data_IF_976658636998
#
_entry.id   IF_976658636998
#
_cell.length_a   1.000
_cell.length_b   1.000
_cell.length_c   1.000
_cell.angle_alpha   90.00
_cell.angle_beta   90.00
_cell.angle_gamma   90.00
#
_symmetry.space_group_name_H-M   'P 1'
#
loop_
_entity.id
_entity.type
_entity.pdbx_description
1 polymer ?
#
# COMPACT_ATOMS: atom_id res chain seq x y z
N UNK A 1 -17.69 48.37 7.86
CA UNK A 1 -18.48 47.55 7.28
C UNK A 1 -18.51 47.88 5.40
N UNK A 2 -18.82 46.85 4.95
CA UNK A 2 -19.47 46.04 4.41
C UNK A 2 -18.33 44.49 4.52
N UNK A 3 -18.55 43.15 4.62
CA UNK A 3 -17.87 42.19 4.31
C UNK A 3 -18.45 41.22 3.30
N UNK A 4 -18.25 40.84 2.25
CA UNK A 4 -18.17 40.32 0.97
C UNK A 4 -17.23 38.43 1.27
N UNK A 5 -17.97 37.65 1.93
CA UNK A 5 -17.50 36.48 1.79
C UNK A 5 -17.53 35.56 0.68
N UNK A 6 -17.13 35.58 -0.17
CA UNK A 6 -17.61 34.54 -1.61
C UNK A 6 -16.88 33.44 -1.40
N UNK A 7 -17.66 32.25 -0.58
CA UNK A 7 -17.05 30.88 -0.47
C UNK A 7 -17.33 30.49 -2.10
N UNK A 8 -16.52 30.60 -2.64
CA UNK A 8 -16.59 29.70 -4.04
C UNK A 8 -15.71 27.94 -3.94
N UNK A 9 -16.48 27.73 -3.87
CA UNK A 9 -15.85 26.31 -4.38
C UNK A 9 -15.84 25.85 -5.98
N UNK A 10 -14.36 26.04 -6.69
CA UNK A 10 -14.00 25.94 -8.25
C UNK A 10 -13.88 24.83 -8.46
N UNK A 11 -14.39 23.69 -9.20
CA UNK A 11 -13.95 22.25 -9.73
C UNK A 11 -13.59 22.35 -11.04
N UNK A 12 -12.34 22.81 -11.10
CA UNK A 12 -11.56 22.05 -12.50
C UNK A 12 -11.18 20.78 -12.96
N UNK A 13 -11.70 20.16 -14.09
CA UNK A 13 -11.72 19.21 -14.49
C UNK A 13 -10.11 19.26 -15.69
N UNK A 14 -9.11 19.00 -14.79
CA UNK A 14 -8.03 18.92 -16.20
C UNK A 14 -7.47 17.55 -16.47
N UNK A 15 -7.67 17.36 -17.82
CA UNK A 15 -6.91 15.94 -18.89
C UNK A 15 -5.23 16.62 -18.92
N UNK A 16 -4.44 15.83 -18.02
CA UNK A 16 -2.73 16.61 -18.55
C UNK A 16 -1.78 15.96 -17.27
N UNK A 17 -0.24 15.84 -17.64
CA UNK A 17 0.46 15.69 -16.70
C UNK A 17 0.57 17.25 -15.46
N UNK A 18 0.58 16.40 -14.45
CA UNK A 18 0.64 17.67 -13.05
C UNK A 18 1.67 17.08 -12.12
N UNK A 19 2.31 17.60 -11.57
CA UNK A 19 3.25 18.10 -10.50
C UNK A 19 2.57 18.71 -9.27
N UNK A 20 2.40 17.99 -7.85
CA UNK A 20 2.06 18.91 -7.14
C UNK A 20 3.13 18.87 -5.97
N UNK A 21 3.90 19.69 -5.82
CA UNK A 21 4.28 20.22 -4.67
C UNK A 21 3.17 21.24 -3.85
N UNK A 22 2.67 20.87 -2.48
CA UNK A 22 1.62 21.32 -2.12
C UNK A 22 2.03 21.63 -0.49
N UNK A 23 1.57 22.87 -0.12
CA UNK A 23 1.93 23.31 0.98
C UNK A 23 1.22 24.44 1.87
N UNK A 24 -0.15 24.31 1.63
CA UNK A 24 -1.40 24.86 2.66
C UNK A 24 -2.31 23.80 2.24
N UNK A 25 -3.58 24.24 3.76
CA UNK A 25 -4.52 23.15 3.60
C UNK A 25 -5.34 23.44 1.98
N UNK A 26 -5.34 22.67 1.27
CA UNK A 26 -6.12 22.88 0.09
C UNK A 26 -7.13 21.79 -0.89
N UNK A 27 -8.26 21.50 -0.68
CA UNK A 27 -8.48 20.72 -1.39
C UNK A 27 -8.73 20.87 -2.97
N UNK A 28 -7.34 20.53 -3.14
CA UNK A 28 -7.01 20.81 -4.81
C UNK A 28 -7.69 20.03 -6.20
N UNK A 29 -8.20 20.71 -6.81
CA UNK A 29 -8.12 19.97 -8.04
C UNK A 29 -7.32 21.81 -9.14
N UNK A 30 -6.30 20.95 -8.45
CA UNK A 30 -5.08 21.46 -9.33
C UNK A 30 -4.77 22.48 -9.67
N UNK A 31 -3.54 23.18 -8.73
CA UNK A 31 -2.53 24.31 -8.65
C UNK A 31 -1.47 23.92 -7.65
N UNK A 32 -0.14 24.02 -8.14
CA UNK A 32 0.69 23.84 -6.96
C UNK A 32 1.35 25.42 -6.22
N UNK A 33 1.75 24.47 -5.05
CA UNK A 33 2.95 25.67 -4.10
C UNK A 33 3.12 25.11 -3.27
N UNK A 34 4.25 25.54 -2.27
CA UNK A 34 5.78 24.92 -1.53
C UNK A 34 5.23 25.74 -0.33
N UNK A 35 5.72 25.38 0.72
CA UNK A 35 5.89 25.36 2.18
C UNK A 35 5.75 23.85 3.93
N UNK A 36 6.26 24.18 4.74
CA UNK A 36 6.33 23.04 5.86
C UNK A 36 5.20 23.52 6.97
N UNK A 37 3.79 22.53 6.51
CA UNK A 37 3.04 22.67 7.71
C UNK A 37 1.99 21.19 7.69
N UNK A 38 1.70 20.89 9.13
CA UNK A 38 0.65 20.04 9.12
C UNK A 38 -0.76 20.01 8.17
N UNK A 39 -0.79 19.13 7.56
CA UNK A 39 -2.20 19.39 6.39
C UNK A 39 -2.82 18.39 5.57
N UNK A 40 -4.20 18.34 5.74
CA UNK A 40 -5.01 17.65 5.25
C UNK A 40 -5.56 17.99 3.57
N UNK A 41 -4.65 17.11 2.79
CA UNK A 41 -4.82 17.40 1.07
C UNK A 41 -5.81 16.28 0.39
N UNK A 42 -6.63 16.99 0.03
CA UNK A 42 -7.37 15.28 -0.78
C UNK A 42 -7.64 16.39 -2.53
N UNK A 43 -7.21 14.95 -2.95
CA UNK A 43 -6.74 15.44 -4.40
C UNK A 43 -7.54 14.19 -5.48
N UNK A 44 -8.04 14.61 -6.13
CA UNK A 44 -8.80 14.11 -7.45
C UNK A 44 -8.30 14.29 -8.80
N UNK A 45 -8.02 13.52 -9.79
CA UNK A 45 -7.16 13.16 -11.17
C UNK A 45 -7.30 11.60 -11.89
N UNK A 46 -7.09 12.45 -13.46
CA UNK A 46 -7.11 11.31 -14.62
C UNK A 46 -5.42 11.57 -15.47
N UNK A 47 -4.81 10.48 -15.44
CA UNK A 47 -3.59 10.70 -15.91
C UNK A 47 -2.24 10.90 -14.83
N UNK A 48 -1.47 11.60 -15.39
CA UNK A 48 -0.38 11.09 -14.19
C UNK A 48 -0.22 12.34 -13.05
N UNK A 49 0.26 11.60 -11.73
CA UNK A 49 0.50 12.49 -10.32
C UNK A 49 1.23 11.99 -9.91
N UNK A 50 2.29 13.12 -9.16
CA UNK A 50 3.10 13.46 -8.39
C UNK A 50 2.89 14.12 -7.15
N UNK A 51 2.87 13.49 -6.14
CA UNK A 51 2.63 13.84 -4.86
C UNK A 51 3.71 14.15 -3.35
N UNK A 52 4.20 15.20 -3.35
CA UNK A 52 5.09 15.17 -1.69
C UNK A 52 4.49 15.58 -0.47
N UNK A 53 4.46 15.47 0.45
CA UNK A 53 3.85 15.84 1.99
C UNK A 53 4.19 15.11 3.29
N UNK A 54 3.72 16.84 4.11
CA UNK A 54 4.15 16.27 5.71
C UNK A 54 2.46 16.16 6.37
N UNK A 55 2.25 15.17 7.26
CA UNK A 55 0.39 15.02 7.78
C UNK A 55 -0.40 14.01 7.34
N UNK A 56 -1.64 14.66 7.04
CA UNK A 56 -2.86 13.67 6.40
C UNK A 56 -2.84 13.91 5.05
N UNK A 57 -2.90 13.17 4.34
CA UNK A 57 -3.26 12.93 2.44
C UNK A 57 -4.21 11.92 2.61
N UNK A 58 -5.35 12.24 1.35
CA UNK A 58 -6.15 11.87 0.71
C UNK A 58 -6.28 11.68 -0.77
N UNK A 59 -5.54 10.51 -1.63
CA UNK A 59 -5.93 10.96 -3.47
C UNK A 59 -6.65 9.80 -4.13
N UNK A 60 -7.56 10.02 -4.72
CA UNK A 60 -8.27 9.81 -5.91
C UNK A 60 -7.90 9.60 -7.11
N UNK A 61 -7.25 8.52 -8.16
CA UNK A 61 -6.59 8.82 -9.31
C UNK A 61 -7.24 7.55 -10.23
N UNK A 62 -7.40 8.16 -11.20
CA UNK A 62 -7.49 7.36 -12.64
C UNK A 62 -5.90 6.93 -13.68
N UNK A 63 -5.17 6.43 -13.91
CA UNK A 63 -4.00 6.39 -14.31
C UNK A 63 -2.79 5.97 -13.38
N UNK A 64 -1.94 6.91 -13.55
CA UNK A 64 -0.41 6.95 -12.96
C UNK A 64 -0.24 7.85 -12.01
N UNK A 65 0.14 7.34 -10.38
CA UNK A 65 0.26 8.14 -9.64
C UNK A 65 1.89 7.79 -8.43
N UNK A 66 2.61 8.99 -8.03
CA UNK A 66 3.37 8.70 -7.31
C UNK A 66 3.38 9.16 -6.03
N UNK A 67 3.58 9.06 -4.96
CA UNK A 67 3.26 9.46 -3.84
C UNK A 67 4.82 9.75 -2.71
N UNK A 68 4.88 10.54 -2.21
CA UNK A 68 5.74 10.45 -1.01
C UNK A 68 5.64 10.99 0.23
N UNK A 69 5.22 10.39 1.47
CA UNK A 69 4.52 10.98 2.47
C UNK A 69 5.22 10.84 3.62
N UNK A 70 4.95 11.78 4.56
CA UNK A 70 5.72 11.49 6.55
C UNK A 70 4.35 11.64 7.04
N UNK A 71 3.66 11.25 7.81
CA UNK A 71 2.27 11.19 8.57
C UNK A 71 0.99 9.73 8.01
N UNK A 72 0.13 10.30 7.99
CA UNK A 72 -0.93 9.40 7.39
C UNK A 72 -1.33 9.87 6.01
N UNK A 73 -1.54 8.13 5.46
CA UNK A 73 -1.97 8.53 3.97
C UNK A 73 -2.98 7.56 3.60
N UNK A 74 -4.01 8.04 2.75
CA UNK A 74 -4.89 7.12 2.38
C UNK A 74 -5.46 7.13 0.91
N UNK A 75 -4.98 6.50 0.01
CA UNK A 75 -4.94 6.27 -1.74
C UNK A 75 -6.13 5.84 -1.80
N UNK A 76 -6.89 6.16 -3.34
CA UNK A 76 -7.75 5.31 -4.21
C UNK A 76 -7.34 5.04 -5.32
N UNK A 77 -7.02 4.37 -6.20
CA UNK A 77 -6.70 4.35 -7.98
C UNK A 77 -7.02 3.19 -8.52
N UNK A 78 -7.25 3.43 -9.49
CA UNK A 78 -7.03 2.90 -10.70
C UNK A 78 -6.11 3.09 -12.32
N UNK A 79 -4.94 1.59 -12.14
CA UNK A 79 -3.94 2.46 -12.87
C UNK A 79 -2.52 1.60 -11.84
N UNK A 80 -1.25 1.94 -12.81
CA UNK A 80 -0.41 2.32 -12.10
C UNK A 80 -0.01 3.44 -10.25
N UNK A 81 0.13 2.37 -9.65
CA UNK A 81 0.96 3.23 -8.43
C UNK A 81 1.77 3.05 -7.89
N UNK A 82 2.44 4.11 -7.39
CA UNK A 82 4.06 4.16 -6.75
C UNK A 82 3.82 4.60 -5.47
N UNK A 83 3.98 4.43 -4.04
CA UNK A 83 4.12 4.98 -2.83
C UNK A 83 5.02 4.74 -1.86
N UNK A 84 5.36 5.99 -1.20
CA UNK A 84 6.60 5.88 -0.72
C UNK A 84 6.42 6.61 0.84
N UNK A 85 5.89 6.22 2.13
CA UNK A 85 5.88 6.54 3.47
C UNK A 85 6.81 6.30 4.64
N UNK A 86 6.59 7.36 5.19
CA UNK A 86 7.02 6.91 6.69
C UNK A 86 5.61 7.55 7.88
N UNK A 87 4.75 6.40 8.66
CA UNK A 87 3.84 6.63 9.79
C UNK A 87 2.51 5.34 8.80
N UNK A 88 1.30 6.06 8.89
CA UNK A 88 0.40 5.11 8.74
C UNK A 88 -0.02 5.04 7.17
N UNK A 89 -0.23 3.93 6.19
CA UNK A 89 -0.78 3.77 4.90
C UNK A 89 -1.98 3.21 4.84
N UNK A 90 -3.09 3.40 3.72
CA UNK A 90 -3.75 2.58 3.91
C UNK A 90 -4.04 2.72 1.75
N UNK A 91 -4.44 1.46 1.32
CA UNK A 91 -4.61 1.91 -0.05
C UNK A 91 -5.00 0.75 -1.14
N UNK A 92 -5.96 1.24 -1.74
CA UNK A 92 -7.44 0.73 -2.61
C UNK A 92 -6.50 0.56 -4.08
N UNK A 93 -6.14 -0.07 -5.11
CA UNK A 93 -5.72 -0.01 -6.14
C UNK A 93 -6.48 -1.27 -6.88
N UNK A 94 -6.60 -0.88 -8.05
CA UNK A 94 -6.70 -1.93 -9.34
C UNK A 94 -5.92 -2.01 -9.88
N UNK A 95 -5.01 -2.40 -10.69
CA UNK A 95 -4.12 -2.25 -11.38
C UNK A 95 -2.48 -3.11 -10.61
N UNK A 96 -1.73 -1.74 -11.33
CA UNK A 96 -0.11 -2.50 -10.87
C UNK A 96 0.45 -1.20 -9.49
N UNK A 97 0.58 -2.24 -8.50
CA UNK A 97 0.80 -1.20 -6.90
C UNK A 97 2.26 -1.91 -6.42
N UNK A 98 3.56 -0.69 -6.35
CA UNK A 98 4.41 -0.37 -5.40
C UNK A 98 4.27 0.34 -4.33
N UNK A 99 4.69 -0.54 -2.89
CA UNK A 99 4.90 0.35 -1.92
C UNK A 99 6.17 0.35 -1.30
N UNK A 100 6.74 1.29 0.02
CA UNK A 100 7.60 1.35 0.83
C UNK A 100 7.52 1.79 1.51
N UNK A 101 7.11 1.54 2.80
CA UNK A 101 6.49 2.05 4.25
C UNK A 101 7.41 1.68 4.90
N UNK A 102 7.99 2.76 6.45
CA UNK A 102 8.23 2.18 7.43
C UNK A 102 7.08 2.60 8.68
N UNK A 103 6.15 1.76 9.66
CA UNK A 103 5.27 2.39 9.78
C UNK A 103 4.08 1.36 9.80
N UNK A 104 2.71 1.64 9.68
CA UNK A 104 1.75 0.82 9.62
C UNK A 104 1.25 1.06 8.21
N UNK A 105 1.14 -0.21 7.91
CA UNK A 105 0.36 -0.43 6.39
C UNK A 105 -0.81 -1.54 6.23
N UNK A 106 -1.85 -1.23 5.36
CA UNK A 106 -3.08 -1.45 5.15
C UNK A 106 -3.13 -1.58 3.67
N UNK A 107 -3.45 -2.31 2.92
CA UNK A 107 -3.51 -2.80 1.46
C UNK A 107 -5.03 -3.22 0.79
N UNK A 108 -5.72 -2.78 -0.10
CA UNK A 108 -6.39 -3.61 -1.02
C UNK A 108 -5.84 -3.52 -2.58
N UNK A 109 -5.84 -4.82 -3.01
CA UNK A 109 -5.66 -4.94 -4.74
C UNK A 109 -6.27 -5.29 -5.15
N UNK A 110 -6.29 -5.63 -6.56
CA UNK A 110 -6.96 -6.14 -7.70
C UNK A 110 -5.61 -6.33 -8.99
N UNK A 111 -4.49 -7.34 -9.05
CA UNK A 111 -3.48 -7.28 -10.02
C UNK A 111 -2.39 -7.22 -9.53
N UNK A 112 -1.22 -6.72 -9.98
CA UNK A 112 -0.19 -7.06 -9.19
C UNK A 112 0.44 -6.19 -8.30
N UNK A 113 1.06 -6.63 -7.01
CA UNK A 113 1.51 -5.95 -5.53
C UNK A 113 2.79 -6.06 -5.45
N UNK A 114 3.47 -5.27 -5.36
CA UNK A 114 4.95 -5.09 -4.39
C UNK A 114 4.74 -4.27 -2.95
N UNK A 115 4.96 -5.22 -2.03
CA UNK A 115 5.38 -4.09 -0.76
C UNK A 115 6.98 -4.25 -0.36
N UNK A 116 7.12 -3.47 0.44
CA UNK A 116 8.04 -3.43 1.27
C UNK A 116 8.16 -2.74 2.76
N UNK A 117 7.97 -3.53 3.58
CA UNK A 117 7.67 -2.76 5.27
C UNK A 117 8.84 -2.89 6.35
N UNK A 118 8.56 -2.10 7.05
CA UNK A 118 9.23 -2.05 8.41
C UNK A 118 8.49 -1.61 9.31
N UNK A 119 8.41 -2.33 10.56
CA UNK A 119 7.38 -2.07 11.25
C UNK A 119 5.82 -2.86 11.35
N UNK A 120 4.94 -2.87 11.97
CA UNK A 120 3.46 -3.86 11.86
C UNK A 120 3.01 -3.56 10.50
N UNK A 121 3.16 -4.45 9.68
CA UNK A 121 2.18 -4.42 8.81
C UNK A 121 0.63 -5.51 9.05
N UNK A 122 -0.35 -4.91 9.62
CA UNK A 122 -1.15 -5.03 10.52
C UNK A 122 -2.03 -4.94 9.27
N UNK A 123 -3.84 -5.53 9.02
CA UNK A 123 -4.84 -5.60 8.19
C UNK A 123 -4.48 -5.84 6.89
N UNK A 124 -4.76 -7.28 6.90
CA UNK A 124 -5.65 -8.14 5.29
C UNK A 124 -5.53 -7.84 4.28
N UNK A 125 -4.06 -7.47 3.75
CA UNK A 125 -3.76 -7.92 2.68
C UNK A 125 -4.14 -8.66 1.73
N UNK A 126 -5.51 -7.94 1.25
CA UNK A 126 -6.25 -8.72 0.58
C UNK A 126 -6.12 -7.88 -1.47
N UNK A 127 -5.44 -9.24 -2.00
CA UNK A 127 -5.19 -9.00 -3.07
C UNK A 127 -5.49 -10.38 -4.01
N UNK A 128 -5.93 -10.39 -5.31
CA UNK A 128 -6.41 -11.15 -6.39
C UNK A 128 -5.10 -10.53 -7.67
N UNK A 129 -4.28 -11.84 -7.68
CA UNK A 129 -3.62 -11.56 -8.80
C UNK A 129 -2.12 -12.10 -7.82
N UNK A 130 -0.72 -11.14 -8.56
CA UNK A 130 0.68 -11.48 -7.72
C UNK A 130 0.66 -10.43 -6.85
N UNK A 131 1.37 -11.05 -5.81
CA UNK A 131 2.12 -10.36 -4.57
C UNK A 131 3.35 -11.04 -4.37
N UNK A 132 4.03 -9.95 -4.02
CA UNK A 132 5.28 -9.88 -3.31
C UNK A 132 5.99 -9.07 -2.30
N UNK A 133 5.60 -9.52 -0.94
CA UNK A 133 5.72 -8.88 -0.28
C UNK A 133 7.24 -9.13 0.37
N UNK A 134 7.90 -8.03 1.08
CA UNK A 134 9.23 -7.93 2.19
C UNK A 134 8.68 -7.25 3.00
N UNK A 135 8.77 -7.97 4.56
CA UNK A 135 9.05 -7.22 5.45
C UNK A 135 9.55 -7.61 6.75
N UNK A 136 9.93 -6.63 7.75
CA UNK A 136 10.49 -6.85 9.37
C UNK A 136 9.56 -6.28 10.12
N UNK A 137 9.39 -7.50 11.22
CA UNK A 137 8.18 -7.37 11.76
C UNK A 137 7.01 -8.35 12.03
N UNK A 138 5.77 -7.31 12.37
CA UNK A 138 4.67 -8.43 12.19
C UNK A 138 3.83 -8.14 10.86
N UNK A 139 3.50 -9.23 10.24
CA UNK A 139 2.97 -9.43 8.62
C UNK A 139 1.57 -10.37 8.60
N UNK A 140 0.71 -10.11 8.14
CA UNK A 140 -0.82 -10.88 7.87
C UNK A 140 -1.18 -10.53 6.55
N UNK A 141 -1.28 -11.69 5.68
CA UNK A 141 -1.99 -11.60 4.27
C UNK A 141 -2.72 -12.57 4.22
N UNK A 142 -4.14 -11.73 3.12
CA UNK A 142 -4.59 -13.01 2.28
C UNK A 142 -4.77 -12.58 0.87
N UNK A 143 -4.53 -14.14 -0.06
CA UNK A 143 -4.36 -13.61 -1.71
C UNK A 143 -5.18 -14.85 -2.29
N UNK A 144 -5.50 -14.22 -3.24
CA UNK A 144 -5.86 -15.44 -4.32
C UNK A 144 -4.94 -15.29 -5.63
N UNK A 145 -4.41 -16.27 -6.14
CA UNK A 145 -3.26 -16.18 -7.24
C UNK A 145 -1.95 -16.76 -6.53
N UNK A 146 -1.04 -15.84 -7.11
CA UNK A 146 0.57 -15.94 -6.61
C UNK A 146 0.70 -15.07 -5.39
N UNK A 147 1.71 -15.89 -4.47
CA UNK A 147 2.46 -15.19 -3.66
C UNK A 147 3.60 -15.65 -3.25
N UNK A 148 4.79 -14.95 -2.65
CA UNK A 148 5.48 -14.27 -2.38
C UNK A 148 5.98 -13.85 -1.22
N UNK A 149 6.37 -14.56 0.08
CA UNK A 149 6.81 -13.54 1.02
C UNK A 149 8.61 -13.67 1.68
N UNK A 150 8.61 -13.02 1.74
CA UNK A 150 10.12 -12.66 2.44
C UNK A 150 10.25 -11.58 3.93
N UNK A 151 10.09 -12.66 5.21
CA UNK A 151 9.52 -11.58 6.67
C UNK A 151 10.88 -12.31 7.60
N UNK A 152 11.17 -10.96 8.48
CA UNK A 152 11.99 -11.58 9.51
C UNK A 152 10.42 -10.94 10.52
N UNK A 153 10.70 -11.50 11.49
CA UNK A 153 9.27 -11.46 12.87
C UNK A 153 7.97 -12.23 12.71
N UNK A 154 6.98 -11.93 13.02
CA UNK A 154 6.10 -12.49 13.04
C UNK A 154 4.90 -12.60 11.47
N UNK A 155 4.84 -13.63 11.35
CA UNK A 155 4.17 -14.22 9.50
C UNK A 155 2.81 -14.59 9.75
N UNK A 156 1.47 -14.72 9.58
CA UNK A 156 0.78 -15.09 9.34
C UNK A 156 -0.20 -14.83 7.83
N UNK A 157 -0.31 -16.05 6.67
CA UNK A 157 -0.96 -16.12 5.49
C UNK A 157 -2.11 -16.62 5.10
N UNK A 158 -3.00 -16.53 4.66
CA UNK A 158 -3.82 -17.05 3.82
C UNK A 158 -4.31 -17.19 2.35
N UNK A 159 -3.82 -18.24 1.54
CA UNK A 159 -3.74 -17.98 0.07
C UNK A 159 -4.62 -19.01 -0.13
N UNK A 160 -5.17 -18.37 -1.54
CA UNK A 160 -5.91 -19.45 -2.75
C UNK A 160 -4.92 -19.62 -3.55
N UNK A 161 -4.11 -20.62 -3.96
CA UNK A 161 -3.31 -20.38 -5.20
C UNK A 161 -1.97 -21.15 -5.01
N UNK A 162 -0.87 -20.87 -5.68
CA UNK A 162 0.75 -20.79 -5.22
C UNK A 162 1.41 -19.99 -4.38
N UNK A 163 1.47 -19.96 -3.37
CA UNK A 163 2.31 -19.73 -2.37
C UNK A 163 3.76 -20.27 -1.92
N UNK A 164 5.00 -18.90 -1.90
CA UNK A 164 6.17 -19.18 -1.26
C UNK A 164 6.63 -18.13 -0.53
N UNK A 165 6.97 -19.10 0.77
CA UNK A 165 7.69 -18.05 1.97
C UNK A 165 8.81 -18.18 2.48
N UNK A 166 9.78 -17.65 3.01
CA UNK A 166 11.09 -17.70 3.34
C UNK A 166 10.79 -16.76 4.54
N UNK A 167 11.03 -17.24 5.93
CA UNK A 167 10.28 -16.58 7.21
C UNK A 167 12.00 -17.14 7.62
N UNK A 168 12.17 -15.61 8.58
CA UNK A 168 13.22 -16.28 10.30
C UNK A 168 11.95 -15.53 11.38
N UNK A 169 11.49 -16.30 12.22
CA UNK A 169 10.66 -16.07 13.70
C UNK A 169 9.64 -17.09 13.53
N UNK A 170 8.44 -16.35 14.06
CA UNK A 170 7.09 -17.14 13.70
C UNK A 170 6.43 -17.45 12.50
N UNK A 171 5.69 -18.52 11.88
CA UNK A 171 4.54 -18.42 11.08
C UNK A 171 3.93 -19.43 10.86
N UNK A 172 3.04 -19.22 10.36
CA UNK A 172 1.33 -19.48 10.31
C UNK A 172 0.88 -19.16 8.94
N UNK A 173 0.36 -20.37 8.32
CA UNK A 173 0.20 -20.66 6.52
C UNK A 173 -1.02 -21.63 6.99
N UNK A 174 -2.35 -21.03 6.35
CA UNK A 174 -3.28 -21.80 5.47
C UNK A 174 -3.42 -21.11 4.22
N UNK A 175 -3.78 -22.49 3.40
CA UNK A 175 -3.62 -22.70 1.80
C UNK A 175 -3.96 -23.73 1.44
N UNK A 176 -4.74 -23.36 0.13
CA UNK A 176 -5.07 -23.81 -0.65
C UNK A 176 -4.42 -24.26 -1.98
N UNK A 177 -4.38 -24.86 -2.84
CA UNK A 177 -3.37 -25.20 -3.85
C UNK A 177 -1.35 -25.48 -3.28
N UNK A 178 -0.96 -24.63 -4.18
CA UNK A 178 0.60 -25.53 -4.00
C UNK A 178 1.40 -24.63 -2.82
N UNK A 179 2.29 -24.64 -2.00
CA UNK A 179 2.60 -24.02 -1.18
C UNK A 179 4.42 -24.60 -1.28
N UNK A 180 5.12 -23.79 -0.86
CA UNK A 180 6.48 -24.04 -0.64
C UNK A 180 6.87 -22.67 0.70
N UNK A 181 7.61 -23.56 2.02
CA UNK A 181 7.96 -23.09 2.98
C UNK A 181 9.33 -23.20 2.83
N UNK A 182 10.40 -21.86 3.51
CA UNK A 182 11.55 -22.17 3.91
C UNK A 182 11.72 -20.94 5.74
N UNK A 183 11.63 -21.60 6.53
CA UNK A 183 11.99 -21.24 8.14
C UNK A 183 13.48 -21.71 8.34
N UNK A 184 12.83 -20.57 9.68
CA UNK A 184 14.37 -20.48 10.97
C UNK A 184 13.27 -20.17 12.05
N UNK A 185 12.68 -21.16 12.85
CA UNK A 185 11.81 -20.86 13.81
C UNK A 185 10.59 -21.37 13.71
N UNK A 186 9.88 -20.59 14.67
CA UNK A 186 8.58 -21.66 14.74
C UNK A 186 7.60 -21.93 13.60
N UNK A 187 6.84 -23.07 12.97
CA UNK A 187 6.27 -23.31 11.60
C UNK A 187 5.17 -24.06 12.48
N UNK A 188 4.11 -23.19 11.75
CA UNK A 188 2.76 -23.76 11.70
C UNK A 188 2.12 -23.41 10.55
N UNK A 189 1.60 -25.22 9.50
CA UNK A 189 0.91 -25.04 8.38
C UNK A 189 -0.80 -25.61 8.15
N UNK A 190 -1.06 -25.34 7.72
CA UNK A 190 -2.27 -25.96 7.07
C UNK A 190 -2.28 -26.24 5.46
N UNK A 191 -2.58 -27.37 5.04
CA UNK A 191 -2.41 -27.02 3.41
C UNK A 191 -3.74 -27.59 3.09
N UNK A 192 -4.38 -27.77 1.75
CA UNK A 192 -5.24 -28.58 1.15
C UNK A 192 -4.55 -27.99 -0.53
N UNK A 193 -3.83 -29.31 -0.94
CA UNK A 193 -2.88 -29.87 -1.82
C UNK A 193 -1.08 -29.75 -1.86
N UNK A 194 -0.52 -29.56 -2.56
CA UNK A 194 1.29 -30.03 -2.42
C UNK A 194 1.84 -29.02 -1.41
N UNK A 195 2.55 -29.47 -0.95
CA UNK A 195 3.61 -29.02 0.34
C UNK A 195 4.78 -29.56 0.29
N UNK A 196 5.87 -28.39 0.33
CA UNK A 196 7.06 -28.58 0.52
C UNK A 196 7.76 -27.39 1.45
N UNK A 197 8.07 -28.11 3.01
CA UNK A 197 9.16 -27.51 3.71
C UNK A 197 10.33 -27.83 3.98
N UNK A 198 11.07 -27.01 4.62
CA UNK A 198 12.73 -26.82 4.78
C UNK A 198 12.68 -26.21 5.91
N UNK A 199 12.42 -26.72 7.17
CA UNK A 199 13.10 -25.46 8.19
C UNK A 199 14.14 -25.80 8.91
N UNK A 200 14.77 -24.90 9.28
CA UNK A 200 16.23 -25.22 10.15
C UNK A 200 16.24 -24.87 11.60
N UNK A 201 16.00 -25.31 12.49
CA UNK A 201 16.19 -24.75 14.47
C UNK A 201 16.98 -24.00 14.62
#
# INVERSE_FOLDING_TARGET
STGNRSTGNQSNRSTGYQSNRSTENQSNRSTGNRSTGYQSNRNRSTGYQSNRSTGYQSNRSTGNQSNRSTGYQSNRSTGYQSNRSTGNQSNRSTGNQSNRSTGYQSNRSTGNQSNRSTGNQSNRNRSTGYQSNRSTGNQSNRSTGYQSNRSTGNQSNRSTGNQSNRSTGNQSNRSTGNQSNRSTGNQSNRSTGYQSNRSTG
#
